data_IF_534944771877
#
_entry.id   IF_534944771877
#
_cell.length_a   1.000
_cell.length_b   1.000
_cell.length_c   1.000
_cell.angle_alpha   90.00
_cell.angle_beta   90.00
_cell.angle_gamma   90.00
#
_symmetry.space_group_name_H-M   'P 1'
#
loop_
_entity.id
_entity.type
_entity.pdbx_description
1 polymer ?
#
# COMPACT_ATOMS: atom_id res chain seq x y z
N UNK A 1 -7.84 -13.46 12.75
CA UNK A 1 -6.72 -12.93 11.79
C UNK A 1 -7.96 -10.99 11.87
N UNK A 2 -6.56 -10.50 11.15
CA UNK A 2 -7.63 -9.37 10.69
C UNK A 2 -7.86 -9.43 9.12
N UNK A 3 -9.15 -8.22 9.20
CA UNK A 3 -9.88 -8.41 7.35
C UNK A 3 -8.98 -8.21 6.28
N UNK A 4 -8.56 -8.74 5.41
CA UNK A 4 -8.33 -8.30 4.33
C UNK A 4 -8.29 -7.21 3.28
N UNK A 5 -9.04 -6.38 3.91
CA UNK A 5 -9.82 -5.17 3.53
C UNK A 5 -9.60 -3.80 4.56
N UNK A 6 -8.81 -4.28 5.29
CA UNK A 6 -8.26 -3.66 6.84
C UNK A 6 -6.96 -3.60 6.59
N UNK A 7 -6.76 -2.00 6.46
CA UNK A 7 -5.11 -1.45 6.56
C UNK A 7 -4.25 -1.33 7.41
N UNK A 8 -5.62 -1.27 8.45
CA UNK A 8 -4.85 -0.56 10.31
C UNK A 8 -3.70 -1.32 10.62
N UNK A 9 -3.70 -2.87 10.69
CA UNK A 9 -2.93 -3.95 10.84
C UNK A 9 -1.32 -3.75 10.32
N UNK A 10 -1.51 -2.95 9.07
CA UNK A 10 -0.44 -3.33 7.85
C UNK A 10 0.15 -1.70 8.39
N UNK A 11 -0.54 -1.06 8.36
CA UNK A 11 -0.21 0.30 8.62
C UNK A 11 0.57 0.59 10.02
N UNK A 12 0.25 0.20 10.79
CA UNK A 12 1.06 -0.16 12.16
C UNK A 12 2.09 -0.84 11.92
N UNK A 13 2.17 -1.99 11.41
CA UNK A 13 3.34 -2.39 10.89
C UNK A 13 4.55 -1.59 10.47
N UNK A 14 4.14 -1.10 9.00
CA UNK A 14 5.00 -0.09 8.55
C UNK A 14 5.30 1.42 9.32
N UNK A 15 4.36 1.92 9.74
CA UNK A 15 4.99 2.64 10.45
C UNK A 15 6.19 2.40 11.66
N UNK A 16 6.64 1.13 12.05
CA UNK A 16 7.36 1.00 12.99
C UNK A 16 8.85 0.11 11.60
N UNK A 17 8.59 0.32 10.28
CA UNK A 17 9.39 -0.84 9.69
C UNK A 17 10.47 0.18 8.54
N UNK A 18 11.62 -0.08 9.46
CA UNK A 18 13.19 1.07 8.73
C UNK A 18 12.83 0.81 7.47
N UNK A 19 12.57 1.95 6.60
CA UNK A 19 13.22 1.78 5.25
C UNK A 19 14.41 2.12 4.43
N UNK A 20 15.88 1.36 4.58
CA UNK A 20 16.70 2.06 4.52
C UNK A 20 17.21 2.50 2.86
N UNK A 21 18.00 3.88 2.55
CA UNK A 21 17.92 4.37 1.45
C UNK A 21 17.99 3.64 0.25
N UNK A 22 17.48 3.86 -0.44
CA UNK A 22 17.36 2.94 -1.78
C UNK A 22 16.88 1.89 -1.80
N UNK A 23 15.80 1.55 -1.26
CA UNK A 23 14.78 0.92 -0.89
C UNK A 23 13.34 0.81 -1.96
N UNK A 24 13.18 0.16 -2.88
CA UNK A 24 12.29 0.21 -4.35
C UNK A 24 10.85 -0.36 -2.82
N UNK A 25 10.01 -0.09 -3.30
CA UNK A 25 8.40 -0.30 -2.36
C UNK A 25 7.38 -0.37 -3.46
N UNK A 26 7.14 -2.20 -3.52
CA UNK A 26 6.04 -2.44 -4.09
C UNK A 26 4.55 -2.81 -3.62
N UNK A 27 3.71 -2.67 -4.04
CA UNK A 27 2.25 -2.89 -3.10
C UNK A 27 1.39 -3.54 -3.87
N UNK A 28 1.33 -4.53 -3.02
CA UNK A 28 -0.02 -5.37 -4.00
C UNK A 28 -0.99 -6.16 -3.21
N UNK A 29 -2.40 -5.55 -2.89
CA UNK A 29 -3.11 -5.25 -1.86
C UNK A 29 -4.79 -5.82 -2.60
N UNK A 30 -5.61 -5.19 -1.93
CA UNK A 30 -6.79 -4.98 -2.09
C UNK A 30 -7.00 -3.64 -2.18
N UNK A 31 -7.55 -2.98 -3.03
CA UNK A 31 -7.83 -1.33 -3.64
C UNK A 31 -7.38 -0.31 -2.18
N UNK A 32 -8.35 -0.22 -1.28
CA UNK A 32 -8.12 0.61 -0.17
C UNK A 32 -7.02 0.44 0.68
N UNK A 33 -6.71 -1.31 0.60
CA UNK A 33 -5.55 -1.25 1.49
C UNK A 33 -3.78 -0.81 1.01
N UNK A 34 -4.09 -1.10 -0.59
CA UNK A 34 -2.94 -0.65 -1.17
C UNK A 34 -2.68 1.09 -1.65
N UNK A 35 -3.97 1.73 -1.68
CA UNK A 35 -3.66 3.33 -1.40
C UNK A 35 -3.55 3.61 -0.15
N UNK A 36 -3.73 3.00 0.84
CA UNK A 36 -3.57 3.56 2.48
C UNK A 36 -2.25 3.68 2.60
N UNK A 37 -1.79 2.03 1.80
CA UNK A 37 -0.10 1.81 2.65
C UNK A 37 0.37 2.99 1.06
N UNK A 38 0.12 3.51 -0.03
CA UNK A 38 0.89 4.34 -0.47
C UNK A 38 0.61 5.73 -0.27
N UNK A 39 -0.48 6.10 0.36
CA UNK A 39 -0.44 7.39 0.74
C UNK A 39 0.72 7.61 1.83
N UNK A 40 0.48 6.64 3.02
CA UNK A 40 1.13 6.72 3.98
C UNK A 40 3.13 6.97 3.58
N UNK A 41 3.21 5.99 2.81
CA UNK A 41 4.33 6.43 2.48
C UNK A 41 4.85 7.15 1.64
N UNK A 42 4.26 7.68 0.81
CA UNK A 42 4.26 9.01 0.37
C UNK A 42 4.11 10.78 1.18
N UNK A 43 3.23 10.75 2.04
CA UNK A 43 2.46 11.43 2.70
C UNK A 43 3.12 11.88 4.03
N UNK A 44 3.46 10.69 4.68
CA UNK A 44 3.84 10.67 6.07
C UNK A 44 5.59 10.41 6.21
N UNK A 45 5.97 9.60 5.55
CA UNK A 45 7.21 8.84 5.28
C UNK A 45 8.23 9.85 4.66
N UNK A 46 7.33 10.79 3.09
CA UNK A 46 8.17 11.14 2.36
C UNK A 46 8.88 10.36 1.64
N UNK A 47 8.59 9.39 1.23
CA UNK A 47 9.44 8.28 0.11
C UNK A 47 9.11 8.74 -1.11
N UNK A 48 10.34 8.29 -1.90
CA UNK A 48 9.80 9.19 -3.48
C UNK A 48 9.24 8.89 -3.97
N UNK A 49 8.38 9.14 -4.73
CA UNK A 49 7.24 8.75 -5.65
C UNK A 49 7.71 7.71 -6.93
N UNK A 50 9.29 8.04 -7.74
CA UNK A 50 9.36 7.20 -8.29
C UNK A 50 10.38 6.16 -7.75
N UNK A 51 10.05 5.94 -6.53
CA UNK A 51 10.72 4.41 -6.03
C UNK A 51 9.99 3.45 -5.17
N UNK A 52 8.09 3.87 -5.74
CA UNK A 52 7.45 3.49 -5.34
C UNK A 52 5.94 3.00 -6.59
N UNK A 53 5.92 1.61 -5.99
CA UNK A 53 4.86 1.14 -7.28
C UNK A 53 3.25 0.58 -6.26
N UNK A 54 2.33 0.99 -6.81
CA UNK A 54 1.23 0.14 -6.06
C UNK A 54 0.32 -0.33 -6.61
N UNK A 55 -0.40 -1.60 -6.37
CA UNK A 55 -1.56 -1.80 -7.26
C UNK A 55 -2.41 -2.51 -6.03
N UNK A 56 -3.84 -2.13 -6.49
CA UNK A 56 -5.08 -2.86 -5.84
C UNK A 56 -5.70 -4.37 -6.80
N UNK A 57 -4.92 -5.42 -6.59
CA UNK A 57 -5.39 -6.52 -6.86
C UNK A 57 -6.68 -7.04 -7.02
N UNK A 58 -7.90 -6.54 -6.36
CA UNK A 58 -9.45 -6.56 -6.52
C UNK A 58 -9.63 -5.48 -5.69
N UNK A 59 -11.17 -5.61 -5.48
CA UNK A 59 -11.83 -5.10 -4.57
C UNK A 59 -12.98 -5.27 -4.21
N UNK A 60 -13.33 -5.31 -2.60
CA UNK A 60 -14.39 -6.04 -1.82
C UNK A 60 -15.46 -5.42 -2.43
N UNK A 61 -16.14 -6.57 -2.46
CA UNK A 61 -17.41 -6.39 -3.01
C UNK A 61 -17.87 -5.90 -5.11
N UNK A 62 -16.36 -6.24 -5.67
CA UNK A 62 -16.41 -6.03 -6.98
C UNK A 62 -15.58 -7.27 -7.50
N UNK A 63 -16.45 -8.18 -8.66
CA UNK A 63 -15.49 -8.95 -9.26
C UNK A 63 -14.76 -8.43 -10.34
N UNK A 64 -13.58 -8.97 -10.65
CA UNK A 64 -12.49 -8.68 -11.85
C UNK A 64 -11.63 -7.84 -12.33
N UNK A 65 -11.90 -6.78 -10.91
CA UNK A 65 -11.19 -5.35 -11.24
C UNK A 65 -9.77 -5.45 -10.45
N UNK A 66 -9.12 -4.77 -11.24
CA UNK A 66 -7.57 -4.42 -10.89
C UNK A 66 -6.90 -2.84 -10.59
N UNK A 67 -6.88 -2.26 -9.87
CA UNK A 67 -6.40 -0.83 -9.98
C UNK A 67 -4.97 -0.73 -9.63
N UNK A 68 -4.89 0.04 -10.60
CA UNK A 68 -3.08 0.65 -10.83
C UNK A 68 -3.00 1.88 -10.58
N UNK A 69 -2.51 2.38 -9.61
CA UNK A 69 -1.88 3.74 -9.11
C UNK A 69 -0.82 4.23 -9.29
N UNK A 70 -1.16 5.05 -10.46
CA UNK A 70 0.34 5.95 -11.67
C UNK A 70 0.66 7.06 -10.41
#
# INVERSE_FOLDING_TARGET
>A
AAAATDPAPLLDRLAETDIPPGTFVWIAAEARVARALRNHLLADRGHPPGWLKASGYWVAGEADQVVHFD
#
